data_IF_866265773394
#
_entry.id   IF_866265773394
#
_cell.length_a   1.000
_cell.length_b   1.000
_cell.length_c   1.000
_cell.angle_alpha   90.00
_cell.angle_beta   90.00
_cell.angle_gamma   90.00
#
_symmetry.space_group_name_H-M   'P 1'
#
loop_
_entity.id
_entity.type
_entity.pdbx_description
1 polymer ?
#
# COMPACT_ATOMS: atom_id res chain seq x y z
N UNK A 1 -33.41 -12.71 -19.81
CA UNK A 1 -32.07 -12.15 -19.52
C UNK A 1 -30.94 -12.00 -20.76
N UNK A 2 -31.10 -13.23 -21.46
CA UNK A 2 -30.59 -13.32 -23.02
C UNK A 2 -31.35 -11.88 -24.04
N UNK A 3 -32.44 -12.20 -23.75
CA UNK A 3 -33.17 -10.79 -24.83
C UNK A 3 -32.77 -9.25 -24.57
N UNK A 4 -31.74 -9.40 -23.39
CA UNK A 4 -31.59 -7.69 -22.88
C UNK A 4 -29.93 -7.89 -23.29
N UNK A 5 -29.28 -8.89 -23.57
CA UNK A 5 -27.55 -9.01 -24.06
C UNK A 5 -27.81 -8.79 -25.48
N UNK A 6 -28.99 -8.91 -26.23
CA UNK A 6 -29.12 -8.97 -27.89
C UNK A 6 -29.33 -7.27 -28.09
N UNK A 7 -29.90 -6.84 -26.58
CA UNK A 7 -29.98 -5.13 -27.25
C UNK A 7 -29.03 -4.47 -26.83
N UNK A 8 -27.84 -4.71 -26.38
CA UNK A 8 -26.66 -3.94 -25.92
C UNK A 8 -27.03 -3.00 -24.81
N UNK A 9 -27.82 -2.91 -24.27
CA UNK A 9 -28.56 -2.51 -23.08
C UNK A 9 -27.49 -2.52 -21.38
N UNK A 10 -27.15 -3.69 -21.77
CA UNK A 10 -26.10 -3.67 -20.21
C UNK A 10 -25.35 -4.85 -20.30
N UNK A 11 -24.10 -3.76 -20.01
CA UNK A 11 -22.89 -4.32 -19.99
C UNK A 11 -22.92 -5.38 -18.47
N UNK A 12 -23.14 -6.74 -18.58
CA UNK A 12 -23.76 -7.97 -17.42
C UNK A 12 -22.59 -8.45 -17.45
N UNK A 13 -21.64 -8.47 -16.57
CA UNK A 13 -20.64 -9.35 -16.39
C UNK A 13 -21.29 -10.76 -15.47
N UNK A 14 -21.95 -11.52 -16.48
CA UNK A 14 -22.19 -12.50 -15.80
C UNK A 14 -21.43 -13.75 -14.63
N UNK A 15 -20.98 -12.91 -12.96
CA UNK A 15 -20.60 -13.89 -12.65
C UNK A 15 -21.52 -14.83 -11.83
N UNK A 16 -21.22 -16.21 -11.92
CA UNK A 16 -21.89 -16.51 -11.43
C UNK A 16 -21.72 -17.51 -9.85
N UNK A 17 -22.45 -16.70 -8.55
CA UNK A 17 -22.02 -17.57 -7.52
C UNK A 17 -21.98 -19.01 -7.10
N UNK A 18 -22.64 -19.92 -8.03
CA UNK A 18 -23.24 -21.61 -8.20
C UNK A 18 -23.14 -21.89 -9.18
N UNK A 19 -22.06 -23.30 -9.34
CA UNK A 19 -21.71 -23.85 -10.23
C UNK A 19 -22.00 -25.55 -10.33
N UNK A 20 -22.97 -26.17 -10.78
CA UNK A 20 -23.47 -27.22 -10.47
C UNK A 20 -22.31 -28.08 -11.56
N UNK A 21 -21.50 -29.22 -11.08
CA UNK A 21 -20.53 -29.76 -11.60
C UNK A 21 -21.46 -31.25 -11.75
N UNK A 22 -21.67 -31.95 -12.74
CA UNK A 22 -21.88 -33.60 -12.96
C UNK A 22 -21.27 -34.37 -13.67
N UNK A 23 -21.11 -35.54 -13.14
CA UNK A 23 -20.22 -36.61 -14.13
C UNK A 23 -20.93 -37.93 -14.51
N UNK A 24 -21.05 -38.12 -15.27
CA UNK A 24 -22.44 -39.33 -15.93
C UNK A 24 -21.54 -40.17 -16.46
N UNK A 25 -21.70 -41.53 -16.08
CA UNK A 25 -20.85 -43.06 -16.65
C UNK A 25 -21.68 -43.90 -17.23
N UNK A 26 -21.15 -44.97 -17.68
CA UNK A 26 -22.40 -45.97 -17.91
C UNK A 26 -22.17 -47.21 -16.74
N UNK A 27 -23.22 -47.52 -16.77
CA UNK A 27 -23.53 -48.58 -15.64
C UNK A 27 -22.77 -49.84 -15.25
N UNK A 28 -21.94 -50.06 -15.83
CA UNK A 28 -20.87 -51.18 -15.98
C UNK A 28 -20.05 -50.75 -14.79
N UNK A 29 -20.30 -49.63 -14.13
CA UNK A 29 -18.59 -48.91 -13.44
C UNK A 29 -19.07 -49.03 -11.80
N UNK A 30 -20.78 -49.37 -11.55
CA UNK A 30 -21.14 -49.38 -10.03
C UNK A 30 -21.07 -48.06 -9.95
N UNK A 31 -21.81 -47.67 -8.60
CA UNK A 31 -22.43 -46.29 -7.84
C UNK A 31 -21.22 -45.88 -7.97
N UNK A 32 -20.61 -46.22 -6.53
CA UNK A 32 -18.85 -45.26 -6.33
C UNK A 32 -18.35 -44.96 -7.39
N UNK A 33 -17.66 -45.47 -8.46
CA UNK A 33 -16.87 -45.25 -9.77
C UNK A 33 -17.12 -43.78 -9.56
N UNK A 34 -18.40 -43.06 -10.10
CA UNK A 34 -18.58 -41.50 -10.30
C UNK A 34 -18.21 -40.96 -9.28
N UNK A 35 -18.95 -41.30 -7.91
CA UNK A 35 -18.44 -40.64 -6.34
C UNK A 35 -16.82 -39.90 -6.43
N UNK A 36 -16.11 -41.65 -7.10
CA UNK A 36 -15.11 -41.10 -6.31
C UNK A 36 -14.15 -40.46 -7.63
N UNK A 37 -14.49 -40.41 -8.75
CA UNK A 37 -14.34 -39.72 -9.86
C UNK A 37 -14.81 -37.95 -9.79
N UNK A 38 -15.37 -37.70 -9.19
CA UNK A 38 -16.05 -36.58 -9.00
C UNK A 38 -15.43 -35.71 -7.85
N UNK A 39 -15.32 -36.48 -6.62
CA UNK A 39 -14.34 -35.95 -5.51
C UNK A 39 -12.93 -35.80 -6.13
N UNK A 40 -12.59 -36.35 -6.62
CA UNK A 40 -11.01 -36.23 -7.40
C UNK A 40 -10.87 -35.19 -8.46
N UNK A 41 -11.98 -35.00 -8.81
CA UNK A 41 -11.84 -33.50 -9.71
C UNK A 41 -12.26 -32.54 -8.96
N UNK A 42 -13.09 -32.52 -7.87
CA UNK A 42 -13.10 -31.40 -7.01
C UNK A 42 -11.90 -31.31 -6.15
N UNK A 43 -11.03 -32.01 -5.74
CA UNK A 43 -10.08 -32.23 -4.64
C UNK A 43 -9.11 -31.29 -5.70
N UNK A 44 -8.86 -31.44 -7.32
CA UNK A 44 -7.87 -31.33 -8.13
C UNK A 44 -8.33 -29.68 -8.22
N UNK A 45 -9.43 -29.54 -8.76
CA UNK A 45 -9.94 -28.19 -8.69
C UNK A 45 -9.81 -26.96 -7.60
N UNK A 46 -9.68 -27.65 -6.38
CA UNK A 46 -9.96 -26.69 -4.96
C UNK A 46 -7.82 -26.64 -4.91
N UNK A 47 -7.42 -27.44 -5.71
CA UNK A 47 -5.88 -27.70 -4.98
C UNK A 47 -5.20 -26.95 -6.36
N UNK A 48 -5.70 -26.20 -7.63
CA UNK A 48 -5.44 -25.72 -8.74
C UNK A 48 -5.65 -24.13 -8.06
N UNK A 49 -7.35 -24.63 -7.75
CA UNK A 49 -7.51 -22.87 -7.59
C UNK A 49 -6.69 -22.19 -6.28
N UNK A 50 -6.21 -23.20 -5.39
CA UNK A 50 -5.59 -22.75 -4.51
C UNK A 50 -4.01 -21.88 -4.23
N UNK A 51 -3.29 -23.30 -5.57
CA UNK A 51 -2.22 -22.77 -6.09
C UNK A 51 -1.83 -21.25 -6.76
N UNK A 52 -3.03 -20.95 -7.43
CA UNK A 52 -3.01 -20.21 -8.89
C UNK A 52 -3.81 -18.76 -8.73
N UNK A 53 -4.34 -18.55 -7.69
CA UNK A 53 -5.67 -17.75 -7.52
C UNK A 53 -6.02 -17.65 -5.93
N UNK A 54 -5.73 -18.17 -5.32
CA UNK A 54 -5.31 -17.71 -3.75
C UNK A 54 -3.92 -17.40 -3.42
N UNK A 55 -4.36 -15.97 -3.30
CA UNK A 55 -2.64 -14.91 -2.87
C UNK A 55 -2.25 -15.71 -1.42
N UNK A 56 -1.42 -16.27 -1.64
CA UNK A 56 -0.77 -16.83 -0.38
C UNK A 56 0.11 -16.49 0.38
N UNK A 57 0.21 -15.15 -0.18
CA UNK A 57 1.28 -14.06 -0.34
C UNK A 57 1.21 -13.26 1.20
N UNK A 58 0.09 -13.55 2.07
CA UNK A 58 0.11 -13.52 3.34
C UNK A 58 1.35 -13.78 3.98
N UNK A 59 2.05 -13.28 4.12
CA UNK A 59 3.33 -13.69 5.16
C UNK A 59 4.51 -13.90 4.75
N UNK A 60 5.30 -14.02 4.54
CA UNK A 60 6.81 -14.72 5.19
C UNK A 60 6.54 -14.79 6.55
N UNK A 61 6.78 -16.02 7.24
CA UNK A 61 6.31 -16.44 8.71
C UNK A 61 7.20 -14.99 9.50
N UNK A 62 6.18 -14.21 10.43
CA UNK A 62 7.00 -13.07 10.83
C UNK A 62 7.22 -14.14 12.60
N UNK A 63 7.08 -15.01 12.79
CA UNK A 63 6.96 -15.53 13.68
C UNK A 63 8.37 -15.92 13.99
N UNK A 64 9.16 -16.74 12.55
CA UNK A 64 10.31 -17.68 12.36
C UNK A 64 11.08 -16.31 12.09
N UNK A 65 11.69 -15.00 11.73
CA UNK A 65 11.58 -13.59 11.39
C UNK A 65 12.03 -13.35 13.21
N UNK A 66 11.46 -12.90 13.98
CA UNK A 66 11.09 -12.74 15.35
C UNK A 66 12.25 -13.83 16.27
N UNK A 67 12.14 -15.02 15.90
CA UNK A 67 12.79 -16.05 16.51
C UNK A 67 14.83 -15.99 16.27
N UNK A 68 14.22 -15.99 14.76
CA UNK A 68 16.00 -16.33 14.21
C UNK A 68 16.81 -14.86 14.14
N UNK A 69 16.26 -13.57 13.90
CA UNK A 69 17.45 -12.34 13.40
C UNK A 69 17.79 -12.11 14.90
N UNK A 70 17.76 -12.34 16.06
CA UNK A 70 18.30 -11.56 16.53
C UNK A 70 17.88 -10.82 17.27
N UNK A 71 16.74 -9.85 17.13
CA UNK A 71 15.96 -8.31 17.54
C UNK A 71 15.91 -8.67 18.99
N UNK A 72 15.87 -7.19 19.53
CA UNK A 72 15.91 -6.64 20.26
C UNK A 72 14.52 -7.06 21.15
N UNK A 73 13.81 -6.44 22.21
CA UNK A 73 12.28 -6.77 22.48
C UNK A 73 11.77 -5.92 22.16
N UNK A 74 12.29 -4.56 21.67
CA UNK A 74 11.53 -3.53 20.30
C UNK A 74 11.42 -3.68 19.73
N UNK A 75 12.50 -4.07 18.54
CA UNK A 75 12.23 -4.32 17.62
C UNK A 75 11.29 -5.56 17.42
N UNK A 76 11.11 -6.49 17.79
CA UNK A 76 9.98 -7.56 17.99
C UNK A 76 8.69 -6.77 18.04
N UNK A 77 8.48 -5.96 18.94
CA UNK A 77 7.04 -5.08 18.90
C UNK A 77 6.70 -4.23 17.41
N UNK A 78 8.28 -4.05 17.10
CA UNK A 78 7.93 -3.03 15.62
C UNK A 78 7.35 -4.32 14.91
N UNK A 79 8.10 -5.54 14.91
CA UNK A 79 7.68 -6.52 13.77
C UNK A 79 6.06 -7.05 13.68
N UNK A 80 5.48 -7.07 14.92
CA UNK A 80 4.42 -7.41 15.50
C UNK A 80 3.62 -6.32 14.90
N UNK A 81 3.77 -5.31 15.30
CA UNK A 81 2.90 -4.18 14.99
C UNK A 81 2.46 -3.96 13.01
N UNK A 82 3.90 -3.94 12.60
CA UNK A 82 4.04 -4.18 10.95
C UNK A 82 2.99 -5.37 10.42
N UNK A 83 3.50 -6.56 10.87
CA UNK A 83 2.67 -7.96 10.74
C UNK A 83 1.22 -7.43 10.90
N UNK A 84 0.93 -7.14 11.70
CA UNK A 84 -0.35 -7.17 12.55
C UNK A 84 -1.31 -5.74 11.05
N UNK A 85 -0.49 -4.87 11.07
CA UNK A 85 -1.41 -3.53 10.32
C UNK A 85 -1.16 -4.45 8.68
N UNK A 86 -0.13 -5.04 7.94
CA UNK A 86 -0.06 -5.56 7.00
C UNK A 86 -1.69 -6.72 6.82
N UNK A 87 -1.59 -7.40 8.10
CA UNK A 87 -2.91 -8.72 8.23
C UNK A 87 -4.16 -7.62 7.95
N UNK A 88 -4.08 -6.96 8.42
CA UNK A 88 -5.63 -5.74 8.80
C UNK A 88 -5.86 -5.01 7.09
N UNK A 89 -4.35 -4.70 6.75
CA UNK A 89 -4.99 -4.09 5.12
C UNK A 89 -5.46 -5.22 4.85
N UNK A 90 -4.92 -6.39 4.16
CA UNK A 90 -5.29 -7.24 3.68
C UNK A 90 -6.67 -7.98 3.57
N UNK A 91 -7.03 -7.50 5.06
CA UNK A 91 -8.53 -8.54 5.38
C UNK A 91 -9.70 -7.09 4.99
N UNK A 92 -9.28 -5.76 4.94
CA UNK A 92 -9.41 -4.37 4.18
C UNK A 92 -10.06 -5.11 2.87
N UNK A 93 -8.88 -5.60 2.09
CA UNK A 93 -8.97 -5.36 0.62
C UNK A 93 -10.13 -6.82 0.55
N UNK A 94 -10.20 -7.71 1.51
CA UNK A 94 -11.53 -9.12 1.50
C UNK A 94 -12.39 -8.44 1.93
N UNK A 95 -12.48 -7.56 2.67
CA UNK A 95 -14.03 -7.19 2.74
C UNK A 95 -14.50 -6.40 2.01
N UNK A 96 -14.05 -5.27 0.99
CA UNK A 96 -14.44 -4.58 -0.14
C UNK A 96 -14.57 -5.78 -1.24
N UNK A 97 -13.74 -6.66 -1.44
CA UNK A 97 -14.12 -7.76 -2.48
C UNK A 97 -15.74 -8.68 -1.76
N UNK A 98 -15.61 -8.81 -1.01
CA UNK A 98 -16.83 -9.75 -0.42
C UNK A 98 -16.95 -9.63 1.20
N UNK A 99 -17.92 -8.50 1.01
CA UNK A 99 -18.22 -8.29 2.63
C UNK A 99 -19.15 -8.73 3.03
N UNK A 100 -19.97 -10.14 2.64
CA UNK A 100 -21.06 -10.91 3.15
C UNK A 100 -20.15 -11.81 3.36
N UNK A 101 -18.98 -12.29 3.05
CA UNK A 101 -18.45 -13.74 3.28
C UNK A 101 -18.69 -14.28 5.05
N UNK A 102 -19.18 -15.78 4.96
CA UNK A 102 -18.70 -15.86 6.70
C UNK A 102 -18.64 -17.35 6.21
N UNK A 103 -17.12 -17.82 6.94
CA UNK A 103 -16.65 -18.92 6.97
C UNK A 103 -18.06 -19.81 7.65
N UNK A 104 -18.09 -20.90 7.30
CA UNK A 104 -19.09 -21.94 6.94
C UNK A 104 -18.45 -23.05 8.67
N UNK A 105 -17.66 -22.72 9.20
CA UNK A 105 -16.62 -23.69 10.10
C UNK A 105 -16.85 -22.70 11.29
N UNK A 106 -16.80 -21.32 11.38
CA UNK A 106 -16.29 -20.41 12.02
C UNK A 106 -17.32 -19.35 12.65
N UNK A 107 -18.32 -19.46 11.59
CA UNK A 107 -19.39 -17.82 11.26
C UNK A 107 -18.66 -17.20 11.16
N UNK A 108 -17.62 -16.59 11.45
CA UNK A 108 -16.54 -15.12 10.91
C UNK A 108 -16.65 -14.79 9.96
N UNK A 109 -16.81 -13.46 9.93
CA UNK A 109 -16.47 -12.78 8.26
C UNK A 109 -15.10 -12.00 8.28
N UNK A 110 -14.20 -11.59 7.40
CA UNK A 110 -13.39 -10.80 6.93
C UNK A 110 -13.49 -9.53 8.07
N UNK A 111 -14.47 -9.06 8.32
CA UNK A 111 -14.91 -8.03 9.05
C UNK A 111 -14.41 -8.17 10.94
N UNK A 112 -14.86 -9.47 11.16
CA UNK A 112 -14.76 -10.11 12.62
C UNK A 112 -13.37 -10.02 12.72
N UNK A 113 -12.49 -10.32 11.67
CA UNK A 113 -11.19 -11.21 11.74
C UNK A 113 -10.31 -9.53 11.88
N UNK A 114 -10.59 -8.38 10.98
CA UNK A 114 -9.96 -7.52 10.72
C UNK A 114 -9.76 -6.46 12.20
N UNK A 115 -11.37 -6.42 13.09
CA UNK A 115 -11.68 -6.07 13.86
C UNK A 115 -10.70 -6.37 14.79
N UNK A 116 -10.47 -7.88 15.41
CA UNK A 116 -9.73 -8.85 15.77
C UNK A 116 -8.29 -8.30 16.05
N UNK A 117 -7.52 -8.06 14.92
CA UNK A 117 -6.11 -8.11 14.22
C UNK A 117 -5.97 -6.40 14.67
N UNK A 118 -6.94 -5.96 14.25
CA UNK A 118 -6.88 -4.39 14.71
C UNK A 118 -6.69 -4.15 16.26
N UNK A 119 -7.55 -4.74 17.12
CA UNK A 119 -7.65 -4.71 18.61
C UNK A 119 -6.45 -5.15 19.46
N UNK A 120 -6.06 -6.57 18.91
CA UNK A 120 -4.43 -7.18 19.17
C UNK A 120 -3.69 -6.08 18.79
N UNK A 121 -3.36 -5.52 17.94
CA UNK A 121 -3.05 -3.92 17.19
C UNK A 121 -2.31 -2.96 18.50
N UNK A 122 -3.96 -2.58 18.41
CA UNK A 122 -4.00 -1.36 18.87
C UNK A 122 -4.01 -1.59 20.59
N UNK A 123 -3.81 -2.30 21.21
CA UNK A 123 -4.38 -2.40 22.54
C UNK A 123 -3.10 -3.31 23.04
N UNK A 124 -3.31 -4.43 22.76
CA UNK A 124 -2.16 -6.01 22.97
C UNK A 124 -0.55 -5.01 23.16
N UNK A 125 -0.79 -4.72 21.26
CA UNK A 125 0.86 -4.78 20.98
C UNK A 125 1.16 -2.78 21.73
N UNK A 126 0.43 -1.92 22.11
CA UNK A 126 0.40 -0.71 22.19
C UNK A 126 0.99 -1.11 23.71
N UNK A 127 0.61 -1.39 24.45
CA UNK A 127 0.55 -2.04 26.13
C UNK A 127 1.98 -2.51 25.82
N UNK A 128 2.62 -3.44 25.22
CA UNK A 128 3.59 -3.94 24.93
C UNK A 128 5.18 -2.90 24.61
N UNK A 129 4.54 -2.01 23.90
CA UNK A 129 5.13 -0.92 23.69
C UNK A 129 5.61 -0.04 24.86
N UNK A 130 4.44 0.37 25.45
CA UNK A 130 4.54 1.36 26.73
C UNK A 130 5.20 0.39 27.93
N UNK A 131 5.46 -0.83 28.30
CA UNK A 131 6.24 -1.42 29.08
C UNK A 131 7.58 -1.66 28.66
N UNK A 132 7.98 -1.96 27.77
CA UNK A 132 9.13 -2.14 26.93
C UNK A 132 9.78 -0.70 27.23
N UNK A 133 9.16 0.53 26.60
CA UNK A 133 9.76 2.13 27.07
C UNK A 133 9.84 2.42 28.03
N UNK A 134 8.72 2.17 29.17
CA UNK A 134 8.90 2.15 30.49
C UNK A 134 9.49 2.41 31.60
N UNK A 135 9.77 0.76 31.17
CA UNK A 135 10.83 0.07 32.00
C UNK A 135 12.53 -0.17 31.11
N UNK A 136 12.65 0.59 30.02
CA UNK A 136 13.54 0.83 29.52
C UNK A 136 13.86 -0.90 28.90
N UNK A 137 13.09 -1.97 28.61
CA UNK A 137 13.60 -2.67 28.48
C UNK A 137 14.67 -3.34 27.36
N UNK A 138 15.72 -3.87 26.99
CA UNK A 138 16.45 -4.20 25.79
C UNK A 138 17.41 -5.88 26.21
N UNK A 139 17.98 -6.33 25.23
CA UNK A 139 18.49 -7.37 25.43
C UNK A 139 20.26 -6.64 25.45
N UNK A 140 20.17 -5.99 24.53
CA UNK A 140 21.29 -5.31 24.39
C UNK A 140 21.33 -3.87 23.94
N UNK A 141 21.90 -2.72 24.81
CA UNK A 141 21.26 -1.89 24.93
C UNK A 141 22.34 -0.89 23.63
N UNK A 142 23.42 -1.69 23.83
CA UNK A 142 24.57 -0.84 23.04
C UNK A 142 24.27 -1.42 21.70
N UNK A 143 23.95 -2.61 21.04
CA UNK A 143 23.85 -2.73 19.91
C UNK A 143 22.69 -2.43 19.59
N UNK A 144 21.24 -1.90 20.34
CA UNK A 144 20.17 -1.34 20.15
C UNK A 144 20.24 0.06 19.64
N UNK A 145 21.08 0.70 20.32
CA UNK A 145 21.54 2.20 20.36
C UNK A 145 22.33 2.33 18.73
N UNK A 146 22.71 1.26 18.58
CA UNK A 146 24.01 1.51 17.06
C UNK A 146 22.33 1.25 16.37
N UNK A 147 22.39 -0.23 15.88
CA UNK A 147 21.03 -0.16 14.97
C UNK A 147 20.16 1.59 15.05
N UNK A 148 19.43 2.08 15.95
CA UNK A 148 18.77 2.86 15.38
C UNK A 148 19.55 4.39 15.34
N UNK A 149 20.68 4.92 15.43
CA UNK A 149 21.68 5.44 14.74
C UNK A 149 22.48 5.17 13.45
N UNK A 150 22.23 4.20 13.13
CA UNK A 150 22.38 3.35 11.55
C UNK A 150 20.79 3.66 11.00
N UNK A 151 20.19 3.77 11.41
CA UNK A 151 18.61 3.99 11.00
C UNK A 151 18.46 5.18 10.67
N UNK A 152 18.64 5.90 11.28
CA UNK A 152 18.72 7.81 11.43
C UNK A 152 19.86 8.29 10.28
N UNK A 153 21.14 7.44 9.98
CA UNK A 153 22.06 7.65 8.82
C UNK A 153 21.80 7.61 7.57
N UNK A 154 20.81 6.34 7.77
CA UNK A 154 20.08 5.93 6.50
C UNK A 154 19.31 6.51 5.77
N UNK A 155 18.08 7.34 6.82
CA UNK A 155 16.39 7.92 6.66
C UNK A 155 17.35 9.73 6.19
N UNK A 156 18.40 10.04 6.77
CA UNK A 156 19.24 11.21 6.72
C UNK A 156 19.81 11.53 5.46
N UNK A 157 20.48 10.31 4.60
CA UNK A 157 20.69 10.07 3.05
C UNK A 157 19.52 9.91 2.07
N UNK A 158 18.24 9.33 2.43
CA UNK A 158 17.13 9.09 1.89
C UNK A 158 16.63 10.53 1.58
N UNK A 159 16.40 11.16 2.54
CA UNK A 159 15.40 12.53 2.78
C UNK A 159 16.67 13.31 2.41
N UNK A 160 17.55 13.87 2.14
CA UNK A 160 18.28 14.08 1.66
C UNK A 160 18.21 14.40 0.26
N UNK A 161 18.40 12.82 -0.46
CA UNK A 161 17.78 12.76 -2.14
C UNK A 161 16.91 13.18 -1.81
N UNK A 162 15.80 12.97 -1.33
CA UNK A 162 13.84 13.11 -1.73
C UNK A 162 14.15 14.64 -1.45
N UNK A 163 15.01 15.43 -0.49
CA UNK A 163 15.04 16.90 -0.69
C UNK A 163 15.46 17.35 -2.44
N UNK A 164 16.64 16.82 -2.51
CA UNK A 164 16.79 17.39 -4.01
C UNK A 164 16.35 17.31 -5.71
N UNK A 165 15.19 15.71 -5.20
CA UNK A 165 14.25 15.76 -6.59
C UNK A 165 13.02 16.49 -6.31
N UNK A 166 12.38 17.04 -4.64
CA UNK A 166 11.73 17.96 -4.76
C UNK A 166 11.73 19.32 -5.18
N UNK A 167 13.07 20.15 -5.18
CA UNK A 167 13.73 20.67 -5.20
C UNK A 167 14.08 21.19 -7.01
N UNK A 168 13.99 19.96 -7.20
CA UNK A 168 13.93 20.24 -9.16
C UNK A 168 12.63 20.21 -9.70
N UNK A 169 12.09 19.22 -8.98
CA UNK A 169 10.39 19.21 -9.93
C UNK A 169 9.68 20.83 -9.68
N UNK A 170 10.12 21.24 -7.79
CA UNK A 170 9.40 22.74 -7.62
C UNK A 170 10.28 23.71 -9.11
N UNK A 171 11.46 23.41 -9.61
CA UNK A 171 12.10 24.15 -10.44
C UNK A 171 11.04 24.27 -11.70
N UNK A 172 10.49 23.14 -12.24
CA UNK A 172 10.16 22.66 -13.36
C UNK A 172 8.61 23.04 -13.10
N UNK A 173 8.01 23.16 -11.92
CA UNK A 173 6.52 23.34 -12.03
C UNK A 173 6.82 25.49 -12.11
N UNK A 174 7.40 26.06 -11.57
CA UNK A 174 7.74 26.97 -11.79
C UNK A 174 7.99 27.71 -13.01
N UNK A 175 8.92 26.90 -13.54
CA UNK A 175 9.30 27.24 -15.46
C UNK A 175 8.25 26.85 -15.71
N UNK A 176 7.20 26.01 -15.83
CA UNK A 176 5.69 25.72 -16.50
C UNK A 176 4.53 26.73 -16.32
N UNK A 177 4.75 27.25 -14.74
CA UNK A 177 3.78 28.44 -14.27
C UNK A 177 3.85 29.92 -14.66
N UNK A 178 5.38 29.36 -14.78
CA UNK A 178 6.02 31.63 -15.53
C UNK A 178 5.71 31.24 -17.15
N UNK A 179 5.99 30.11 -17.61
CA UNK A 179 5.87 30.18 -19.58
C UNK A 179 3.80 30.12 -19.77
N UNK A 180 3.08 30.04 -18.30
CA UNK A 180 1.38 29.98 -18.66
C UNK A 180 1.73 31.97 -18.70
N UNK A 181 1.89 32.21 -17.37
CA UNK A 181 1.83 33.65 -17.12
C UNK A 181 2.18 34.85 -18.15
N UNK A 182 3.10 34.44 -18.62
CA UNK A 182 3.74 34.87 -19.84
C UNK A 182 2.70 35.49 -21.26
N UNK A 183 1.80 34.53 -21.52
CA UNK A 183 0.96 33.84 -22.12
C UNK A 183 -0.68 34.91 -21.94
N UNK A 184 -0.81 35.69 -20.77
CA UNK A 184 -1.86 35.95 -20.66
C UNK A 184 -2.29 37.24 -22.13
N UNK A 185 -3.20 36.97 -22.90
CA UNK A 185 -3.52 37.61 -24.52
C UNK A 185 -3.99 38.80 -23.46
N UNK A 186 -3.82 40.20 -23.59
CA UNK A 186 -5.10 40.99 -23.26
C UNK A 186 -6.50 41.24 -24.37
N UNK A 187 -7.41 40.55 -24.04
CA UNK A 187 -9.11 40.45 -24.01
C UNK A 187 -8.87 42.09 -23.72
N UNK A 188 -9.11 42.92 -25.69
CA UNK A 188 -9.77 43.75 -26.16
C UNK A 188 -11.12 44.13 -26.50
N UNK A 189 -11.73 44.70 -26.60
CA UNK A 189 -13.47 44.83 -26.74
C UNK A 189 -13.01 45.19 -27.93
N UNK A 190 -14.24 45.45 -29.03
CA UNK A 190 -14.54 46.00 -30.05
C UNK A 190 -14.03 47.53 -30.19
N UNK A 191 -14.11 48.38 -29.44
CA UNK A 191 -13.31 49.41 -29.32
C UNK A 191 -11.37 49.50 -28.97
N UNK A 192 -11.42 48.21 -28.78
CA UNK A 192 -9.46 48.81 -28.60
C UNK A 192 -8.86 48.64 -27.15
N UNK A 193 -10.07 48.72 -26.40
CA UNK A 193 -9.70 49.07 -24.86
C UNK A 193 -9.75 47.71 -24.32
N UNK A 194 -8.65 47.23 -23.13
CA UNK A 194 -8.63 45.97 -22.32
C UNK A 194 -9.39 46.06 -21.57
N UNK A 195 -10.14 45.05 -21.61
CA UNK A 195 -11.15 45.08 -20.52
C UNK A 195 -10.69 43.92 -19.50
N UNK A 196 -9.85 43.45 -19.35
CA UNK A 196 -9.08 42.00 -18.27
C UNK A 196 -8.52 41.01 -19.35
N UNK A 197 -7.46 40.62 -18.44
CA UNK A 197 -6.74 39.67 -18.81
C UNK A 197 -7.56 38.57 -18.57
N UNK A 198 -8.06 37.55 -20.28
CA UNK A 198 -8.57 36.24 -19.83
C UNK A 198 -7.23 35.30 -19.44
N UNK A 199 -7.27 34.55 -18.57
CA UNK A 199 -6.28 33.18 -19.26
C UNK A 199 -7.27 32.18 -20.04
N UNK A 200 -6.89 32.48 -21.44
CA UNK A 200 -7.95 31.51 -22.46
C UNK A 200 -7.93 30.18 -21.73
N UNK A 201 -8.76 29.42 -21.06
CA UNK A 201 -8.39 28.18 -21.02
C UNK A 201 -7.85 27.45 -22.09
N UNK A 202 -6.24 27.02 -21.72
CA UNK A 202 -5.68 26.12 -22.72
C UNK A 202 -5.19 26.45 -23.86
N UNK A 203 -5.31 27.22 -24.09
CA UNK A 203 -4.10 27.88 -25.84
C UNK A 203 -2.49 28.12 -24.78
N UNK A 204 -2.00 27.05 -24.65
CA UNK A 204 -0.68 26.81 -24.63
C UNK A 204 0.05 27.85 -25.51
N UNK A 205 1.05 28.11 -25.47
CA UNK A 205 1.94 29.15 -26.41
C UNK A 205 1.50 28.27 -27.86
N UNK A 206 1.82 28.45 -29.30
CA UNK A 206 2.18 27.77 -30.43
C UNK A 206 3.52 27.98 -30.34
N UNK A 207 4.17 26.88 -29.65
CA UNK A 207 5.11 26.45 -30.18
C UNK A 207 4.93 25.43 -31.28
N UNK A 208 5.38 25.81 -32.00
CA UNK A 208 4.85 24.72 -33.67
C UNK A 208 5.83 23.80 -33.69
N UNK A 209 6.53 23.87 -32.79
CA UNK A 209 7.95 22.21 -33.10
C UNK A 209 7.67 20.94 -32.22
N UNK A 210 6.40 21.35 -31.42
CA UNK A 210 5.61 20.31 -30.61
C UNK A 210 4.21 19.57 -31.23
N UNK A 211 4.27 19.37 -31.69
CA UNK A 211 3.16 18.75 -32.96
C UNK A 211 3.73 17.56 -33.36
N UNK A 212 2.88 16.25 -32.44
CA UNK A 212 3.11 14.65 -32.71
C UNK A 212 1.88 13.94 -33.95
N UNK A 213 2.93 13.60 -35.03
CA UNK A 213 1.93 12.98 -36.12
C UNK A 213 1.77 11.83 -35.07
N UNK A 214 0.35 11.36 -35.09
CA UNK A 214 0.05 9.98 -34.56
C UNK A 214 0.03 9.07 -35.30
N UNK A 215 -0.84 7.47 -35.49
CA UNK A 215 -0.30 6.16 -36.29
C UNK A 215 -0.68 6.41 -37.46
N UNK A 216 -2.20 7.22 -37.53
CA UNK A 216 -2.84 7.74 -38.52
C UNK A 216 -2.65 9.18 -39.43
N UNK A 217 -1.28 9.22 -38.95
CA UNK A 217 -0.80 10.75 -39.77
C UNK A 217 -1.42 11.96 -39.39
N UNK A 218 -2.18 12.20 -38.11
CA UNK A 218 -3.02 13.30 -37.68
C UNK A 218 -1.91 14.12 -36.92
N UNK A 219 -2.14 15.09 -36.82
CA UNK A 219 -1.03 16.37 -35.98
C UNK A 219 -2.26 16.73 -34.91
N UNK A 220 -1.49 16.35 -33.80
CA UNK A 220 -2.21 16.94 -32.55
C UNK A 220 -1.02 17.61 -31.71
N UNK A 221 -1.44 18.51 -30.76
CA UNK A 221 -0.68 19.25 -30.20
C UNK A 221 -0.22 18.46 -28.83
N UNK A 222 0.88 17.98 -28.51
CA UNK A 222 1.67 17.62 -27.15
C UNK A 222 0.68 17.89 -25.99
N UNK A 223 -0.19 16.94 -25.09
CA UNK A 223 -0.80 17.48 -23.73
C UNK A 223 -0.11 17.72 -22.57
N UNK A 224 0.51 18.82 -22.69
CA UNK A 224 1.58 19.50 -21.72
C UNK A 224 0.85 19.83 -20.34
N UNK A 225 -0.42 19.77 -20.54
CA UNK A 225 -1.48 19.11 -19.07
C UNK A 225 -1.04 17.81 -18.40
N UNK A 226 -0.84 17.18 -19.11
CA UNK A 226 -0.55 15.89 -18.58
C UNK A 226 0.46 15.30 -18.20
N UNK A 227 1.47 15.87 -18.69
CA UNK A 227 3.08 16.28 -18.18
C UNK A 227 3.04 17.12 -16.78
N UNK A 228 1.92 17.95 -16.55
CA UNK A 228 2.00 18.67 -15.66
C UNK A 228 1.03 18.26 -14.34
N UNK A 229 0.43 17.30 -14.58
CA UNK A 229 -0.20 16.77 -13.55
C UNK A 229 0.70 15.38 -12.91
N UNK A 230 1.78 14.96 -14.08
CA UNK A 230 2.58 13.99 -13.62
C UNK A 230 3.36 14.42 -12.79
N UNK A 231 4.62 15.49 -12.40
CA UNK A 231 5.23 16.31 -12.31
C UNK A 231 4.49 16.64 -10.74
N UNK A 232 3.37 17.04 -10.66
CA UNK A 232 2.29 17.58 -9.47
C UNK A 232 2.37 16.11 -8.67
N UNK A 233 1.60 15.01 -9.22
CA UNK A 233 1.86 13.84 -8.60
C UNK A 233 2.71 13.59 -7.85
N UNK A 234 3.95 13.43 -8.47
CA UNK A 234 4.97 13.17 -7.55
C UNK A 234 5.88 13.67 -7.03
N UNK A 235 5.41 15.34 -7.24
CA UNK A 235 5.50 16.11 -6.01
C UNK A 235 5.48 15.85 -4.63
N UNK A 236 3.94 15.56 -5.00
CA UNK A 236 3.09 15.19 -3.52
C UNK A 236 3.38 13.86 -3.21
N UNK A 237 3.91 12.81 -3.74
CA UNK A 237 4.60 11.83 -3.14
C UNK A 237 5.82 11.70 -2.80
N UNK A 238 6.97 12.51 -3.09
CA UNK A 238 8.07 12.98 -2.94
C UNK A 238 7.83 13.57 -1.64
N UNK A 239 7.37 14.48 -1.28
CA UNK A 239 7.18 15.67 -0.23
C UNK A 239 6.60 14.57 0.68
N UNK A 240 5.65 13.40 0.75
CA UNK A 240 4.92 12.53 1.78
C UNK A 240 6.20 12.01 2.23
N UNK A 241 6.95 11.12 1.50
CA UNK A 241 8.00 10.44 1.93
C UNK A 241 8.91 10.95 2.54
N UNK A 242 9.53 12.58 1.93
CA UNK A 242 10.22 13.17 3.05
C UNK A 242 9.78 13.37 4.58
N UNK A 243 7.89 13.83 4.40
CA UNK A 243 7.34 13.95 5.96
C UNK A 243 7.48 12.77 6.65
N UNK A 244 7.53 11.71 6.03
CA UNK A 244 7.39 10.10 6.64
C UNK A 244 9.05 10.46 6.98
N UNK A 245 10.23 10.60 6.33
CA UNK A 245 11.38 10.14 7.09
C UNK A 245 11.22 10.96 8.01
N UNK A 246 11.30 12.69 7.95
CA UNK A 246 11.28 13.45 9.55
C UNK A 246 10.88 12.34 10.26
N UNK A 247 9.46 12.04 10.58
CA UNK A 247 8.50 11.39 11.25
C UNK A 247 9.23 10.15 12.32
N UNK A 248 9.78 9.11 11.04
CA UNK A 248 10.86 8.27 11.16
C UNK A 248 11.69 8.68 11.96
N UNK A 249 12.68 9.91 11.61
CA UNK A 249 14.00 10.05 12.35
C UNK A 249 13.42 10.83 13.78
N UNK A 250 12.61 11.05 13.71
CA UNK A 250 12.02 11.75 15.10
C UNK A 250 11.30 10.76 15.75
N UNK A 251 10.78 9.33 15.86
CA UNK A 251 10.77 8.23 16.43
C UNK A 251 12.10 7.92 16.52
N UNK A 252 13.02 7.08 15.62
CA UNK A 252 14.21 6.98 16.08
C UNK A 252 14.88 8.18 16.98
N UNK A 253 15.13 9.54 17.17
CA UNK A 253 15.64 10.42 18.26
C UNK A 253 15.22 10.19 19.31
N UNK A 254 13.96 9.77 19.64
CA UNK A 254 12.67 9.13 21.02
C UNK A 254 12.98 8.25 21.42
N UNK A 255 13.63 7.17 20.78
CA UNK A 255 14.48 5.39 21.04
C UNK A 255 15.43 6.07 21.82
N UNK A 256 16.46 6.26 21.05
CA UNK A 256 17.93 6.71 21.22
C UNK A 256 17.86 7.69 22.85
N UNK A 257 16.85 8.09 23.05
CA UNK A 257 16.61 9.21 24.08
C UNK A 257 16.60 8.90 25.40
N UNK A 258 15.33 7.45 25.15
CA UNK A 258 15.03 7.19 25.94
C UNK A 258 15.64 5.65 26.21
N UNK A 259 16.87 5.02 25.87
CA UNK A 259 17.54 3.93 26.36
C UNK A 259 19.02 4.11 26.23
N UNK A 260 19.40 5.72 25.82
CA UNK A 260 20.66 6.07 26.08
C UNK A 260 21.05 6.11 28.00
N UNK A 261 20.09 6.37 28.76
CA UNK A 261 20.31 6.07 30.20
C UNK A 261 19.69 4.46 30.94
N UNK A 262 19.35 3.78 29.84
CA UNK A 262 18.96 2.49 30.08
C UNK A 262 19.73 1.79 31.13
N UNK A 263 19.74 0.95 32.00
CA UNK A 263 21.17 0.44 32.67
C UNK A 263 21.52 -1.22 31.30
N UNK A 264 22.96 -1.08 31.49
CA UNK A 264 23.63 -2.08 30.68
C UNK A 264 23.30 -3.30 31.08
N UNK A 265 22.22 -4.32 30.13
CA UNK A 265 21.18 -4.92 30.64
C UNK A 265 21.93 -6.65 30.84
N UNK A 266 22.21 -6.99 31.39
CA UNK A 266 22.86 -8.29 31.21
C UNK A 266 21.01 -9.35 31.15
N UNK A 267 21.41 -10.15 30.09
CA UNK A 267 19.91 -10.99 29.53
C UNK A 267 19.34 -11.57 30.43
N UNK A 268 19.62 -11.78 31.63
CA UNK A 268 18.94 -12.10 32.58
C UNK A 268 18.16 -11.24 33.45
N UNK A 269 18.48 -9.65 33.73
CA UNK A 269 17.95 -8.71 34.20
C UNK A 269 16.69 -8.75 33.63
N UNK A 270 17.05 -8.65 32.52
CA UNK A 270 15.70 -8.48 31.38
C UNK A 270 14.93 -9.62 31.78
N UNK A 271 14.97 -10.72 31.63
CA UNK A 271 14.25 -12.13 31.59
C UNK A 271 12.89 -11.94 33.30
N UNK A 272 14.12 -10.97 34.16
CA UNK A 272 13.29 -11.28 35.77
C UNK A 272 12.50 -9.89 35.51
N UNK A 273 12.41 -9.22 35.03
CA UNK A 273 11.74 -8.17 34.52
C UNK A 273 10.08 -8.36 34.04
N UNK A 274 10.47 -9.25 33.14
CA UNK A 274 9.12 -9.68 32.06
C UNK A 274 8.40 -10.70 33.18
N UNK A 275 9.23 -11.48 33.77
CA UNK A 275 8.32 -12.51 34.65
C UNK A 275 7.86 -12.09 36.10
N UNK A 276 7.78 -10.27 36.25
CA UNK A 276 7.35 -9.75 37.57
C UNK A 276 6.28 -8.96 37.58
#
# INVERSE_FOLDING_TARGET
>A
QQSMLDNGELDYELNPTRYVVSFHCGVSNGKEYPRKVLNQILQEYASYYGKNHVNTSLAANPVSDITTKGYDYLEMAEVMDDTLTNIAEHLSDKVEWNGEFRSSRTGRSFQDLKDEFEFIRDVEVQQLFSEILAGRITKDRDLLLEKYRNRNNNLAISKNAVAFEIDRIQGIIRAYEDAIGEFSVPVVNDAGENVGDVLQNNVLPDVYDDWNEDEDGNWAPVDRTAEYDVLLRKYIEDRTLYEHSISDSDYNNYILSVFANAPASSPQAAQDQIQA
#
